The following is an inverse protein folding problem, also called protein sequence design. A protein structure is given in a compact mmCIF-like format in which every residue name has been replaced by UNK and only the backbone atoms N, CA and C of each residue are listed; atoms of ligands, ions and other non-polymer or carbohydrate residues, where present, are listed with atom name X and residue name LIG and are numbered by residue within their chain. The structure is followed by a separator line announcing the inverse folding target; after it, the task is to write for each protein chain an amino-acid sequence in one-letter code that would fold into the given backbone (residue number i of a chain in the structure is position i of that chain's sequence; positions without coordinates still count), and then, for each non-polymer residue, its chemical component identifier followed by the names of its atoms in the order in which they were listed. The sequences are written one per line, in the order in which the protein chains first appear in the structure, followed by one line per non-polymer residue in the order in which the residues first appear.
data_IF_942562670442
#
_entry.id   IF_942562670442
#
_cell.length_a   1.000
_cell.length_b   1.000
_cell.length_c   1.000
_cell.angle_alpha   90.00
_cell.angle_beta   90.00
_cell.angle_gamma   90.00
#
_symmetry.space_group_name_H-M   'P 1'
#
loop_
_entity.id
_entity.type
_entity.pdbx_description
1 polymer ?
#
# COMPACT_ATOMS: atom_id res chain seq x y z
N UNK A 1 -0.20 -24.38 -11.37
CA UNK A 1 0.71 -23.35 -10.94
C UNK A 1 -0.22 -22.31 -11.30
N UNK A 2 0.26 -21.31 -10.41
CA UNK A 2 -0.70 -19.58 -10.28
C UNK A 2 0.58 -18.73 -11.25
N UNK A 3 0.07 -18.20 -12.02
CA UNK A 3 0.02 -17.47 -12.66
C UNK A 3 0.74 -15.93 -12.22
N UNK A 4 2.23 -15.24 -12.55
CA UNK A 4 2.78 -14.14 -11.74
C UNK A 4 1.42 -12.94 -11.86
N UNK A 5 0.33 -13.19 -12.70
CA UNK A 5 -0.60 -12.14 -12.36
C UNK A 5 -1.42 -12.27 -11.00
N UNK A 6 -1.63 -13.72 -10.89
CA UNK A 6 -2.44 -14.07 -9.86
C UNK A 6 -1.98 -13.83 -8.54
N UNK A 7 -0.66 -14.06 -9.00
CA UNK A 7 0.41 -14.33 -7.59
C UNK A 7 0.68 -12.48 -7.12
N UNK A 8 0.58 -11.42 -7.86
CA UNK A 8 0.74 -10.18 -7.38
C UNK A 8 -0.83 -9.89 -6.99
N UNK A 9 -1.57 -10.69 -7.50
CA UNK A 9 -3.07 -10.16 -7.05
C UNK A 9 -3.32 -10.74 -5.87
N UNK A 10 -2.80 -11.64 -5.62
CA UNK A 10 -3.00 -12.58 -3.96
C UNK A 10 -2.32 -11.95 -3.15
N UNK A 11 -0.90 -11.06 -3.49
CA UNK A 11 0.18 -10.66 -2.56
C UNK A 11 -0.64 -9.12 -2.65
N UNK A 12 -1.44 -8.56 -3.17
CA UNK A 12 -2.15 -7.51 -2.90
C UNK A 12 -3.19 -7.26 -1.50
N UNK A 13 -3.84 -8.89 -2.50
CA UNK A 13 -4.78 -9.23 -0.96
C UNK A 13 -4.46 -9.65 0.14
N UNK A 14 -3.40 -10.25 0.27
CA UNK A 14 -2.73 -10.68 1.69
C UNK A 14 -2.55 -9.17 2.28
N UNK A 15 -2.23 -8.26 1.63
CA UNK A 15 -2.09 -6.56 2.11
C UNK A 15 -2.84 -6.23 2.69
N UNK A 16 -3.63 -6.30 1.80
CA UNK A 16 -5.03 -5.69 2.65
C UNK A 16 -5.93 -6.31 3.78
N UNK A 17 -6.10 -7.87 3.59
CA UNK A 17 -5.80 -8.48 5.00
C UNK A 17 -4.82 -7.76 6.14
N UNK A 18 -3.62 -7.91 5.68
CA UNK A 18 -2.94 -7.43 7.10
C UNK A 18 -3.56 -5.82 7.14
N UNK A 19 -3.27 -5.19 6.31
CA UNK A 19 -3.79 -3.92 7.24
C UNK A 19 -5.56 -4.34 8.05
N UNK A 20 -6.14 -5.00 7.43
CA UNK A 20 -7.65 -4.87 8.70
C UNK A 20 -6.93 -5.96 9.92
N UNK A 21 -6.16 -7.15 9.72
CA UNK A 21 -5.48 -8.00 10.94
C UNK A 21 -4.89 -7.04 11.65
N UNK A 22 -4.02 -5.72 11.15
CA UNK A 22 -3.20 -4.90 12.01
C UNK A 22 -1.70 -5.75 11.97
N UNK A 23 -1.53 -6.46 10.98
CA UNK A 23 -0.09 -7.15 10.94
C UNK A 23 0.61 -6.44 10.49
N UNK A 24 1.70 -6.24 10.90
CA UNK A 24 2.86 -5.27 10.26
C UNK A 24 3.68 -6.09 10.19
N UNK A 25 4.26 -7.59 10.61
CA UNK A 25 5.07 -8.12 9.93
C UNK A 25 5.03 -8.68 8.90
N UNK A 26 3.46 -9.43 8.65
CA UNK A 26 2.79 -9.34 7.33
C UNK A 26 3.24 -8.34 5.86
N UNK A 27 2.75 -7.22 6.76
CA UNK A 27 3.24 -5.91 5.52
C UNK A 27 4.77 -6.06 5.08
N UNK A 28 5.57 -6.23 6.19
CA UNK A 28 7.17 -6.11 6.11
C UNK A 28 7.42 -7.42 4.77
N UNK A 29 6.92 -8.18 5.20
CA UNK A 29 7.52 -9.64 4.18
C UNK A 29 6.84 -9.17 2.67
N UNK A 30 5.84 -8.45 2.43
CA UNK A 30 5.46 -8.11 1.29
C UNK A 30 6.45 -7.11 0.62
N UNK A 31 6.98 -6.02 1.40
CA UNK A 31 8.12 -5.29 0.70
C UNK A 31 9.60 -5.60 0.23
N UNK A 32 10.14 -5.29 -0.72
CA UNK A 32 11.21 -4.92 -1.20
C UNK A 32 12.49 -4.52 0.15
N UNK A 33 13.38 -5.14 0.34
CA UNK A 33 14.22 -4.33 1.29
C UNK A 33 14.11 -2.26 1.17
N UNK A 34 14.39 -1.78 -0.07
CA UNK A 34 14.69 -0.91 -0.76
C UNK A 34 13.32 -0.28 -0.87
N UNK A 35 11.79 -0.69 -0.26
CA UNK A 35 10.64 -0.23 -0.70
C UNK A 35 10.81 0.89 -0.09
N UNK A 36 9.74 1.94 -1.05
CA UNK A 36 9.99 3.48 -1.44
C UNK A 36 7.93 3.47 -1.06
N UNK A 37 7.66 4.79 -0.20
CA UNK A 37 6.23 5.18 -0.68
C UNK A 37 6.21 6.59 -0.80
N UNK A 38 5.16 6.99 -1.68
CA UNK A 38 4.61 8.29 -1.93
C UNK A 38 3.59 7.96 -1.12
N UNK A 39 2.60 8.74 0.16
CA UNK A 39 1.80 8.41 0.42
C UNK A 39 0.60 9.56 0.08
N UNK A 40 -1.02 9.17 0.23
CA UNK A 40 -2.00 10.20 -0.49
C UNK A 40 -1.78 11.10 -0.15
N UNK A 41 -1.43 11.82 0.95
CA UNK A 41 -0.95 13.39 1.32
C UNK A 41 0.31 13.41 1.17
N UNK A 42 1.40 12.59 -0.04
CA UNK A 42 2.47 13.22 -0.37
C UNK A 42 3.98 13.06 0.73
N UNK A 43 3.55 12.54 1.97
CA UNK A 43 4.24 12.26 2.69
C UNK A 43 5.27 10.96 2.08
N UNK A 44 6.33 11.09 2.70
CA UNK A 44 7.30 9.99 1.85
C UNK A 44 8.09 8.87 3.09
N UNK A 45 8.33 8.05 2.83
CA UNK A 45 8.74 7.02 3.71
C UNK A 45 9.82 5.85 2.92
N UNK A 46 10.97 5.80 3.36
CA UNK A 46 11.93 4.79 2.49
C UNK A 46 12.27 3.28 3.53
N UNK A 47 12.14 2.24 2.87
CA UNK A 47 13.01 0.88 3.80
C UNK A 47 11.60 0.10 4.18
N UNK A 48 11.97 -1.36 3.85
CA UNK A 48 10.99 -1.94 4.20
C UNK A 48 10.17 -2.00 6.13
N UNK A 49 11.83 -2.00 7.03
CA UNK A 49 11.40 -1.97 8.41
C UNK A 49 11.05 -0.56 8.77
N UNK A 50 11.19 0.49 8.03
CA UNK A 50 10.80 1.95 8.30
C UNK A 50 9.26 1.75 8.16
N UNK A 51 8.91 1.34 6.57
CA UNK A 51 7.36 1.17 6.53
C UNK A 51 6.53 0.37 7.72
N UNK A 52 6.95 -0.64 8.04
CA UNK A 52 6.42 -1.59 8.93
C UNK A 52 6.33 -1.05 10.10
N UNK A 53 7.13 -0.40 10.17
CA UNK A 53 7.00 0.74 11.90
C UNK A 53 6.05 1.93 11.40
N UNK A 54 5.80 2.58 10.74
CA UNK A 54 5.09 3.30 10.05
C UNK A 54 3.69 2.78 10.41
N UNK A 55 3.31 1.33 10.15
CA UNK A 55 2.09 1.18 9.47
C UNK A 55 2.05 0.31 11.29
N UNK A 56 2.71 0.15 11.90
CA UNK A 56 2.61 -0.22 13.54
C UNK A 56 2.12 0.84 14.18
N UNK A 57 2.71 1.81 14.42
CA UNK A 57 2.11 3.17 14.75
C UNK A 57 1.04 3.56 14.01
N UNK A 58 0.21 3.32 13.04
CA UNK A 58 -0.45 4.13 12.98
C UNK A 58 -1.50 2.87 13.37
N UNK A 59 -1.91 1.33 13.43
CA UNK A 59 -2.39 0.45 14.46
C UNK A 59 -2.53 0.34 15.76
N UNK A 60 -1.21 1.15 16.26
CA UNK A 60 -1.02 1.94 17.85
C UNK A 60 -2.32 2.70 17.87
N UNK A 61 -2.21 4.08 17.16
CA UNK A 61 -2.45 5.42 17.47
C UNK A 61 -4.42 5.33 17.11
N UNK A 62 -4.51 4.55 15.84
CA UNK A 62 -6.08 4.29 15.03
C UNK A 62 -5.69 2.99 14.68
N UNK A 63 -6.62 2.29 15.92
CA UNK A 63 -7.36 0.85 15.42
C UNK A 63 -8.26 0.79 14.56
N UNK A 64 -8.92 2.16 13.97
CA UNK A 64 -10.20 2.06 13.32
C UNK A 64 -9.63 2.25 11.63
N UNK A 65 -8.41 2.19 11.55
CA UNK A 65 -7.67 2.81 10.29
C UNK A 65 -7.65 1.64 9.60
N UNK A 66 -7.84 1.41 8.18
CA UNK A 66 -8.22 0.79 7.19
C UNK A 66 -8.36 1.24 5.74
N UNK A 67 -7.36 0.58 4.96
CA UNK A 67 -7.24 1.06 3.80
C UNK A 67 -7.22 -0.44 2.99
N UNK A 68 -8.10 -0.20 1.73
CA UNK A 68 -8.18 -0.98 0.85
C UNK A 68 -7.83 -0.78 -0.28
N UNK A 69 -7.12 -1.66 -0.88
CA UNK A 69 -6.48 -1.34 -2.48
C UNK A 69 -7.41 -2.45 -2.98
N UNK A 70 -7.98 -2.08 -5.03
CA UNK A 70 -8.28 -2.70 -5.45
C UNK A 70 -7.33 -2.38 -6.86
N UNK A 71 -7.08 -3.54 -6.98
CA UNK A 71 -6.42 -4.15 -8.17
C UNK A 71 -7.02 -3.65 -9.81
N UNK A 72 -7.17 -2.85 -10.30
CA UNK A 72 -7.48 -2.48 -11.80
C UNK A 72 -6.44 -3.24 -12.86
N UNK A 73 -5.08 -3.12 -13.07
CA UNK A 73 -3.97 -3.21 -14.21
C UNK A 73 -3.18 -3.76 -13.49
N UNK A 74 -2.33 -5.08 -14.24
CA UNK A 74 -0.92 -5.34 -14.33
C UNK A 74 -0.65 -5.83 -15.24
N UNK A 75 0.66 -5.31 -15.51
CA UNK A 75 1.31 -5.20 -16.82
C UNK A 75 2.32 -5.99 -16.21
N UNK A 76 3.09 -6.80 -16.89
CA UNK A 76 3.90 -7.62 -16.50
C UNK A 76 5.15 -8.21 -17.57
N UNK A 77 6.40 -8.12 -17.22
CA UNK A 77 7.61 -8.21 -17.92
C UNK A 77 8.19 -9.60 -16.90
N UNK A 78 7.73 -10.81 -17.68
CA UNK A 78 8.37 -12.41 -17.03
C UNK A 78 9.51 -12.26 -16.75
N UNK A 79 10.43 -12.12 -18.35
CA UNK A 79 12.09 -12.22 -18.15
C UNK A 79 12.83 -11.24 -17.02
N UNK A 80 12.02 -10.73 -17.00
CA UNK A 80 12.80 -9.37 -15.86
C UNK A 80 12.26 -9.80 -14.36
N UNK A 81 11.46 -10.03 -14.11
CA UNK A 81 10.49 -10.05 -13.04
C UNK A 81 10.05 -9.09 -12.42
N UNK A 82 9.38 -8.13 -13.45
CA UNK A 82 9.03 -6.63 -12.65
C UNK A 82 7.60 -6.69 -13.10
N UNK A 83 6.92 -6.03 -12.47
CA UNK A 83 5.38 -5.65 -13.23
C UNK A 83 4.92 -4.06 -12.31
N UNK A 84 4.42 -4.03 -13.12
CA UNK A 84 3.60 -2.47 -12.63
C UNK A 84 1.94 -3.19 -12.42
N UNK A 85 1.40 -2.32 -11.10
CA UNK A 85 -0.17 -2.56 -10.66
C UNK A 85 -0.66 -0.93 -10.97
N UNK A 86 -2.13 -0.74 -11.18
CA UNK A 86 -2.46 0.26 -11.36
C UNK A 86 -3.76 -0.02 -10.58
N UNK A 87 -4.27 1.19 -9.38
CA UNK A 87 -5.34 0.52 -9.03
C UNK A 87 -5.90 1.87 -8.26
N UNK A 88 -7.02 1.29 -7.44
CA UNK A 88 -8.24 2.43 -6.76
C UNK A 88 -8.01 2.05 -5.28
N UNK A 89 -7.80 3.03 -4.25
CA UNK A 89 -7.81 3.19 -2.74
C UNK A 89 -8.94 3.80 -2.06
N UNK A 90 -8.85 3.24 -1.11
CA UNK A 90 -10.22 3.86 0.08
C UNK A 90 -9.84 3.68 1.19
N UNK A 91 -9.79 4.45 2.09
CA UNK A 91 -9.22 4.53 3.57
C UNK A 91 -10.16 5.58 4.64
N UNK A 92 -10.57 4.98 5.06
CA UNK A 92 -11.10 5.25 6.72
C UNK A 92 -10.33 5.55 7.58
N UNK A 93 -10.46 6.56 8.42
CA UNK A 93 -9.78 6.65 9.81
C UNK A 93 -10.30 7.75 10.72
N UNK A 94 -9.74 8.01 11.48
CA UNK A 94 -10.33 8.48 12.99
C UNK A 94 -9.64 9.99 12.64
N UNK A 95 -9.83 10.98 12.92
CA UNK A 95 -8.89 12.27 13.03
C UNK A 95 -9.78 13.41 14.01
N UNK A 96 -9.34 13.62 14.60
CA UNK A 96 -10.13 14.72 15.53
C UNK A 96 -11.69 13.93 16.44
N UNK A 97 -11.32 12.61 17.01
CA UNK A 97 -12.69 12.14 17.14
C UNK A 97 -14.12 11.56 15.81
N UNK A 98 -13.46 12.20 14.91
CA UNK A 98 -14.35 12.01 13.71
C UNK A 98 -13.66 10.59 12.53
N UNK A 99 -14.80 9.76 12.29
CA UNK A 99 -14.33 8.85 11.09
C UNK A 99 -14.22 9.89 9.82
N UNK A 100 -13.20 9.75 9.18
CA UNK A 100 -13.29 10.38 7.67
C UNK A 100 -12.63 9.49 6.88
N UNK A 101 -13.45 9.29 5.76
CA UNK A 101 -12.77 8.83 4.26
C UNK A 101 -11.97 9.58 3.54
N UNK A 102 -11.34 9.19 2.61
CA UNK A 102 -10.76 9.37 1.41
C UNK A 102 -10.77 8.33 0.80
N UNK A 103 -10.08 8.85 -0.91
CA UNK A 103 -9.54 7.56 -1.81
C UNK A 103 -9.08 8.19 -2.98
N UNK A 104 -8.45 7.21 -4.05
CA UNK A 104 -7.54 7.89 -5.03
C UNK A 104 -7.61 6.98 -6.09
N UNK A 105 -6.62 6.82 -6.01
CA UNK A 105 -6.30 6.24 -6.90
C UNK A 105 -4.49 5.53 -6.76
N UNK A 106 -3.75 5.06 -7.56
CA UNK A 106 -2.33 4.49 -7.08
C UNK A 106 -1.99 3.73 -8.62
N UNK A 107 -0.18 3.31 -8.34
CA UNK A 107 0.44 2.94 -9.26
C UNK A 107 1.41 2.18 -7.85
N UNK A 108 2.08 0.82 -8.64
CA UNK A 108 3.03 0.45 -7.70
C UNK A 108 3.88 -0.98 -8.92
N UNK A 109 4.95 -0.95 -7.87
CA UNK A 109 5.90 -1.51 -8.86
C UNK A 109 6.00 -2.89 -8.33
N UNK A 110 5.87 -3.71 -8.51
CA UNK A 110 6.46 -5.13 -8.39
C UNK A 110 7.51 -5.77 -8.34
N UNK A 111 8.59 -6.83 -7.86
CA UNK A 111 9.37 -7.20 -8.14
C UNK A 111 9.90 -8.63 -7.88
N UNK A 112 9.95 -9.27 -8.47
CA UNK A 112 9.86 -11.00 -8.15
C UNK A 112 11.60 -11.05 -7.91
N UNK A 113 11.48 -11.92 -5.78
CA UNK A 113 12.34 -12.33 -5.65
C UNK A 113 12.76 -13.30 -5.51
N UNK A 114 14.45 -13.59 -5.40
CA UNK A 114 14.50 -15.16 -5.53
C UNK A 114 14.25 -16.05 -5.31
N UNK A 115 13.25 -16.09 -4.13
CA UNK A 115 12.73 -17.13 -3.84
C UNK A 115 10.82 -17.44 -5.07
N UNK A 116 11.05 -16.99 -5.85
CA UNK A 116 10.22 -16.72 -6.39
C UNK A 116 8.62 -16.12 -5.90
N UNK A 117 8.66 -15.44 -4.83
CA UNK A 117 7.53 -14.72 -4.55
C UNK A 117 7.65 -12.86 -4.94
N UNK A 118 6.67 -12.60 -5.28
CA UNK A 118 6.45 -10.65 -5.83
C UNK A 118 6.17 -10.02 -4.79
N UNK A 119 7.05 -9.07 -4.55
CA UNK A 119 7.16 -8.10 -3.50
C UNK A 119 7.27 -6.62 -4.10
N UNK A 120 6.45 -5.69 -3.33
CA UNK A 120 6.64 -4.08 -3.36
C UNK A 120 7.90 -3.41 -3.12
N UNK A 121 8.50 -3.18 -4.49
CA UNK A 121 9.55 -2.35 -4.74
C UNK A 121 9.08 -0.44 -4.72
N UNK A 122 7.92 -0.31 -5.14
CA UNK A 122 7.50 1.50 -4.67
C UNK A 122 6.22 1.26 -5.07
N UNK A 123 5.24 1.96 -3.83
CA UNK A 123 3.88 2.76 -4.24
C UNK A 123 3.92 4.15 -4.37
N UNK A 124 2.91 4.64 -5.12
CA UNK A 124 2.52 5.88 -5.48
C UNK A 124 1.03 6.04 -5.41
N UNK A 125 0.70 7.10 -4.27
CA UNK A 125 -0.59 7.03 -4.27
C UNK A 125 -0.93 8.86 -4.35
N UNK A 126 -2.49 8.92 -4.59
CA UNK A 126 -2.82 10.29 -4.68
C UNK A 126 -4.25 10.15 -4.43
N UNK A 127 -4.09 10.76 -3.33
CA UNK A 127 -6.05 11.56 -2.90
C UNK A 127 -6.49 11.99 -3.91
N UNK A 128 -7.55 11.56 -4.29
CA UNK A 128 -8.40 12.53 -5.71
C UNK A 128 -9.92 13.07 -4.63
N UNK A 129 -10.60 12.34 -4.20
CA UNK A 129 -11.88 12.48 -3.19
C UNK A 129 -11.11 12.61 -1.70
N UNK A 130 -12.31 13.10 -0.65
CA UNK A 130 -12.16 13.15 0.33
C UNK A 130 -13.21 14.21 1.33
N UNK A 131 -13.19 13.85 2.67
CA UNK A 131 -14.06 14.12 3.29
C UNK A 131 -13.29 15.81 4.08
N UNK A 132 -14.36 16.37 4.48
CA UNK A 132 -14.30 17.71 4.83
C UNK A 132 -13.32 18.13 6.02
N UNK A 133 -12.70 16.72 6.92
CA UNK A 133 -11.76 17.07 7.76
C UNK A 133 -10.62 16.57 7.56
N UNK A 134 -10.68 15.78 6.24
CA UNK A 134 -9.31 15.61 6.35
C UNK A 134 -8.05 16.90 5.79
N UNK A 135 -6.12 16.54 6.02
CA UNK A 135 -5.59 17.63 5.88
C UNK A 135 -4.58 17.46 4.62
N UNK A 136 -5.11 18.51 4.09
CA UNK A 136 -4.05 18.45 3.20
C UNK A 136 -2.73 18.40 3.24
N UNK A 137 -2.05 17.95 2.53
CA UNK A 137 -0.55 18.51 2.27
C UNK A 137 0.34 19.67 2.48
N UNK A 138 0.68 20.48 2.91
CA UNK A 138 1.87 21.68 2.10
C UNK A 138 2.28 21.84 1.15
N UNK A 139 1.94 22.80 0.46
CA UNK A 139 2.11 22.98 -1.14
C UNK A 139 3.79 23.05 -0.93
N UNK A 140 4.56 22.87 -1.98
CA UNK A 140 6.26 22.92 -2.34
C UNK A 140 6.30 24.47 -2.64
#
# INVERSE_FOLDING_TARGET
MPTSNEMIRNARERFNKAIEDKDAATIRMLLAPTYHIVTGRSDQNHGAGEEAARWAGVFQSDPTAIYIRTTREITINEAWGLAEELGNWQGSYTLAGKLVNASGVYSAKWQRARNGDWVLQTEVFTTIEFDEGCVPPEPI
#
